data_IF_556827598789
#
_entry.id   IF_556827598789
#
_cell.length_a   1.000
_cell.length_b   1.000
_cell.length_c   1.000
_cell.angle_alpha   90.00
_cell.angle_beta   90.00
_cell.angle_gamma   90.00
#
_symmetry.space_group_name_H-M   'P 1'
#
loop_
_entity.id
_entity.type
_entity.pdbx_description
1 polymer ?
#
# COMPACT_ATOMS: atom_id res chain seq x y z
N UNK A 1 8.29 18.70 -73.55
CA UNK A 1 6.94 18.48 -72.59
C UNK A 1 7.41 18.10 -71.53
N UNK A 2 7.85 18.63 -70.52
CA UNK A 2 8.96 17.62 -69.29
C UNK A 2 7.57 17.60 -68.26
N UNK A 3 7.10 16.77 -67.23
CA UNK A 3 6.59 16.39 -66.66
C UNK A 3 7.21 16.46 -65.40
N UNK A 4 7.73 17.27 -64.08
CA UNK A 4 8.21 17.13 -63.18
C UNK A 4 7.58 16.30 -62.14
N UNK A 5 8.06 14.96 -61.92
CA UNK A 5 8.13 14.58 -60.87
C UNK A 5 8.39 14.61 -59.54
N UNK A 6 7.42 15.39 -58.65
CA UNK A 6 7.37 15.59 -56.98
C UNK A 6 7.41 14.35 -56.30
N UNK A 7 8.38 14.35 -55.85
CA UNK A 7 9.05 13.53 -54.91
C UNK A 7 8.84 13.81 -53.49
N UNK A 8 7.62 13.50 -52.83
CA UNK A 8 7.22 13.72 -51.73
C UNK A 8 8.25 12.58 -50.58
N UNK A 9 8.99 13.28 -50.04
CA UNK A 9 9.89 12.28 -48.85
C UNK A 9 9.17 12.67 -47.88
N UNK A 10 7.99 11.83 -47.52
CA UNK A 10 7.15 11.48 -45.69
C UNK A 10 8.44 10.83 -45.07
N UNK A 11 9.42 12.17 -44.59
CA UNK A 11 9.81 12.14 -43.18
C UNK A 11 9.08 12.03 -41.68
N UNK A 12 8.27 10.74 -41.61
CA UNK A 12 7.60 10.36 -40.53
C UNK A 12 8.75 9.87 -39.34
N UNK A 13 9.00 10.86 -38.37
CA UNK A 13 9.50 10.92 -37.36
C UNK A 13 8.79 9.78 -36.38
N UNK A 14 8.61 8.93 -36.27
CA UNK A 14 8.00 7.88 -34.68
C UNK A 14 8.49 8.34 -33.92
N UNK A 15 8.49 9.72 -33.30
CA UNK A 15 8.28 9.08 -31.94
C UNK A 15 8.18 8.46 -31.08
N UNK A 16 8.34 7.15 -31.04
CA UNK A 16 8.11 6.11 -29.96
C UNK A 16 8.08 6.57 -28.46
N UNK A 17 6.29 6.90 -28.12
CA UNK A 17 6.08 7.40 -26.73
C UNK A 17 7.33 6.11 -26.03
N UNK A 18 7.98 6.58 -25.22
CA UNK A 18 8.72 5.75 -24.00
C UNK A 18 7.58 6.24 -22.85
N UNK A 19 6.48 4.90 -22.46
CA UNK A 19 5.68 4.85 -21.98
C UNK A 19 6.55 4.62 -20.80
N UNK A 20 7.10 5.39 -19.69
CA UNK A 20 7.45 5.17 -18.71
C UNK A 20 6.22 4.85 -17.41
N UNK A 21 6.90 3.60 -16.62
CA UNK A 21 5.87 3.21 -15.61
C UNK A 21 5.77 4.73 -14.74
N UNK A 22 4.56 4.77 -13.38
CA UNK A 22 4.60 5.25 -12.73
C UNK A 22 5.16 4.42 -11.66
N UNK A 23 5.38 5.18 -10.51
CA UNK A 23 5.62 4.72 -8.90
C UNK A 23 4.52 3.62 -8.18
N UNK A 24 3.49 3.94 -8.84
CA UNK A 24 2.74 2.73 -8.21
C UNK A 24 2.76 1.59 -9.54
N UNK A 25 2.86 1.67 -10.48
CA UNK A 25 3.11 0.42 -11.66
C UNK A 25 4.42 -0.17 -11.37
N UNK A 26 5.07 0.68 -10.40
CA UNK A 26 6.78 -0.10 -10.48
C UNK A 26 6.79 -0.88 -9.03
N UNK A 27 5.99 -0.41 -8.18
CA UNK A 27 5.80 -0.81 -6.65
C UNK A 27 5.31 -2.22 -6.79
N UNK A 28 3.99 -1.91 -7.65
CA UNK A 28 3.15 -2.98 -8.00
C UNK A 28 4.07 -4.03 -8.80
N UNK A 29 4.99 -3.81 -9.86
CA UNK A 29 5.74 -4.71 -10.50
C UNK A 29 7.05 -5.52 -9.53
N UNK A 30 7.45 -4.44 -8.43
CA UNK A 30 8.54 -4.93 -7.65
C UNK A 30 7.71 -6.05 -6.79
N UNK A 31 6.90 -6.06 -6.29
CA UNK A 31 6.31 -7.03 -4.85
C UNK A 31 5.64 -8.31 -6.12
N UNK A 32 4.99 -8.29 -7.13
CA UNK A 32 5.00 -9.18 -7.97
C UNK A 32 5.78 -9.72 -8.40
N UNK A 33 7.44 -9.46 -8.07
CA UNK A 33 8.30 -10.31 -8.34
C UNK A 33 8.44 -11.55 -7.56
N UNK A 34 7.87 -11.16 -6.34
CA UNK A 34 7.70 -12.56 -5.24
C UNK A 34 7.14 -13.61 -6.01
N UNK A 35 6.20 -13.64 -6.85
CA UNK A 35 5.16 -14.42 -7.47
C UNK A 35 6.17 -15.18 -8.64
N UNK A 36 6.34 -14.23 -9.56
CA UNK A 36 6.95 -14.58 -10.69
C UNK A 36 8.66 -15.07 -10.52
N UNK A 37 8.90 -14.65 -9.69
CA UNK A 37 10.58 -15.37 -9.55
C UNK A 37 11.25 -14.05 -9.89
N UNK A 38 11.27 -13.22 -11.26
CA UNK A 38 11.77 -12.33 -11.68
C UNK A 38 12.70 -10.96 -11.06
N UNK A 39 13.70 -12.00 -10.49
CA UNK A 39 15.15 -10.94 -10.20
C UNK A 39 15.60 -9.85 -10.60
N UNK A 40 15.79 -10.39 -12.37
CA UNK A 40 16.59 -9.06 -13.12
C UNK A 40 15.19 -7.78 -12.77
N UNK A 41 13.96 -8.05 -12.78
CA UNK A 41 13.26 -6.66 -12.55
C UNK A 41 13.59 -5.94 -11.42
N UNK A 42 13.28 -6.93 -10.20
CA UNK A 42 13.63 -6.41 -8.92
C UNK A 42 14.57 -5.97 -8.78
N UNK A 43 16.19 -6.18 -9.30
CA UNK A 43 17.15 -5.66 -9.47
C UNK A 43 17.30 -4.26 -9.87
N UNK A 44 16.19 -4.64 -11.28
CA UNK A 44 15.97 -2.87 -11.86
C UNK A 44 15.27 -1.84 -11.42
N UNK A 45 14.39 -2.61 -10.68
CA UNK A 45 13.49 -1.21 -9.75
C UNK A 45 13.65 -1.08 -8.73
N UNK A 46 14.65 -1.75 -7.86
CA UNK A 46 15.73 -0.42 -7.07
C UNK A 46 16.68 -0.06 -6.89
N UNK A 47 16.96 1.11 -5.61
CA UNK A 47 18.01 1.41 -6.06
C UNK A 47 19.11 0.53 -5.33
N UNK A 48 20.38 1.22 -5.73
CA UNK A 48 21.52 0.16 -5.54
C UNK A 48 21.84 0.27 -3.45
N UNK A 49 21.56 1.61 -3.33
CA UNK A 49 21.58 1.58 -1.25
C UNK A 49 20.13 1.36 -0.87
N UNK A 50 18.90 0.29 -1.24
CA UNK A 50 17.32 0.44 -0.92
C UNK A 50 17.82 -0.04 0.31
N UNK A 51 17.02 0.60 1.44
CA UNK A 51 17.09 -0.12 2.86
C UNK A 51 15.41 -0.58 3.01
N UNK A 52 15.44 -1.99 3.60
CA UNK A 52 14.49 -2.28 4.35
C UNK A 52 14.30 -2.16 5.90
N UNK A 53 13.37 -1.63 6.05
CA UNK A 53 12.73 -1.15 7.12
C UNK A 53 12.21 -2.29 8.19
N UNK A 54 11.23 -3.95 7.30
CA UNK A 54 11.47 -4.61 7.93
C UNK A 54 12.32 -5.57 8.70
N UNK A 55 12.22 -5.77 10.15
CA UNK A 55 13.59 -6.51 10.63
C UNK A 55 13.53 -7.78 10.54
N UNK A 56 12.59 -8.10 9.98
CA UNK A 56 12.46 -9.70 9.61
C UNK A 56 12.99 -10.06 8.30
N UNK A 57 13.79 -9.32 7.73
CA UNK A 57 14.37 -9.64 6.52
C UNK A 57 15.33 -8.46 6.11
N UNK A 58 16.79 -9.38 5.45
CA UNK A 58 18.18 -8.37 4.96
C UNK A 58 17.99 -6.85 4.09
N UNK A 59 18.49 -6.01 4.38
CA UNK A 59 18.51 -4.56 4.15
C UNK A 59 19.40 -4.88 2.89
N UNK A 60 18.82 -4.31 2.06
CA UNK A 60 20.24 -3.79 0.41
C UNK A 60 19.00 -4.37 -0.45
N UNK A 61 19.75 -4.07 -1.84
CA UNK A 61 18.81 -4.38 -3.15
C UNK A 61 19.40 -5.70 -2.78
N UNK A 62 20.24 -6.20 -3.01
CA UNK A 62 20.41 -8.43 -2.94
C UNK A 62 19.80 -8.60 -1.85
N UNK A 63 19.84 -8.43 -1.03
CA UNK A 63 19.08 -9.44 0.01
C UNK A 63 17.18 -9.23 -0.38
N UNK A 64 16.88 -8.34 -0.61
CA UNK A 64 15.68 -8.35 -1.39
C UNK A 64 15.40 -9.09 -2.83
N UNK A 65 16.58 -9.39 -3.93
CA UNK A 65 16.71 -9.81 -4.94
C UNK A 65 16.87 -11.61 -4.61
N UNK A 66 17.77 -11.77 -3.59
CA UNK A 66 17.60 -13.44 -2.69
C UNK A 66 16.33 -13.60 -2.27
N UNK A 67 15.45 -12.95 -1.44
CA UNK A 67 13.84 -13.44 -1.12
C UNK A 67 13.67 -13.67 -2.33
N UNK A 68 13.30 -13.28 -3.04
CA UNK A 68 12.70 -13.33 -4.34
C UNK A 68 13.26 -15.02 -5.42
N UNK A 69 14.45 -15.01 -5.30
CA UNK A 69 15.05 -16.38 -5.99
C UNK A 69 14.53 -17.45 -4.84
N UNK A 70 14.08 -17.21 -3.42
CA UNK A 70 14.14 -18.21 -2.38
C UNK A 70 13.00 -18.49 -2.61
N UNK A 71 11.98 -17.73 -2.61
CA UNK A 71 10.76 -17.96 -3.23
C UNK A 71 10.24 -18.31 -4.31
N UNK A 72 10.36 -18.29 -5.58
CA UNK A 72 10.64 -18.98 -6.62
C UNK A 72 11.13 -20.29 -6.83
N UNK A 73 11.69 -20.56 -6.02
CA UNK A 73 12.85 -21.69 -5.45
C UNK A 73 11.62 -22.90 -5.16
N UNK A 74 10.63 -22.55 -4.21
CA UNK A 74 9.90 -22.64 -3.54
C UNK A 74 8.88 -23.85 -3.80
N UNK A 75 8.42 -24.86 -3.29
CA UNK A 75 7.02 -26.04 -3.89
C UNK A 75 6.22 -25.44 -4.23
N UNK A 76 5.61 -24.28 -3.30
CA UNK A 76 4.08 -23.65 -3.05
C UNK A 76 4.63 -22.20 -3.24
N UNK A 77 4.06 -22.07 -5.12
CA UNK A 77 3.99 -20.24 -5.25
C UNK A 77 3.32 -20.00 -4.50
N UNK A 78 4.38 -18.00 -4.32
CA UNK A 78 3.95 -16.98 -3.70
C UNK A 78 2.49 -17.05 -4.83
N UNK A 79 1.53 -16.07 -3.62
CA UNK A 79 0.69 -15.59 -4.57
C UNK A 79 0.99 -13.91 -3.91
N UNK A 80 0.65 -12.97 -4.93
CA UNK A 80 0.60 -11.55 -4.57
C UNK A 80 -0.46 -11.06 -4.77
N UNK A 81 -1.98 -10.65 -4.02
CA UNK A 81 -3.14 -9.77 -4.53
C UNK A 81 -3.26 -8.26 -3.46
N UNK A 82 -2.76 -7.90 -4.94
CA UNK A 82 -3.24 -6.06 -4.49
C UNK A 82 -4.42 -6.04 -4.52
N UNK A 83 -5.19 -5.08 -3.46
CA UNK A 83 -6.52 -4.96 -3.09
C UNK A 83 -6.40 -3.20 -3.29
N UNK A 84 -5.52 -2.60 -2.83
CA UNK A 84 -5.70 -0.94 -3.25
C UNK A 84 -4.09 -0.69 -3.07
N UNK A 85 -3.79 0.64 -4.37
CA UNK A 85 -2.37 1.25 -4.65
C UNK A 85 -2.68 3.07 -4.49
N UNK A 86 -1.81 3.79 -3.81
CA UNK A 86 -1.97 4.61 -4.07
C UNK A 86 -0.67 5.72 -3.89
N UNK A 87 -0.86 6.75 -4.42
CA UNK A 87 0.46 7.52 -4.81
C UNK A 87 0.46 8.87 -4.15
N UNK A 88 1.40 9.31 -3.15
CA UNK A 88 1.90 10.71 -2.55
C UNK A 88 2.88 11.62 -2.70
N UNK A 89 3.05 12.16 -3.64
CA UNK A 89 4.60 12.64 -4.01
C UNK A 89 5.77 11.84 -4.44
N UNK A 90 6.48 10.88 -3.36
CA UNK A 90 7.62 10.39 -3.78
C UNK A 90 7.66 9.25 -2.87
N UNK A 91 6.56 8.98 -2.75
CA UNK A 91 5.85 7.42 -2.42
C UNK A 91 4.56 6.74 -2.62
N UNK A 92 4.63 5.70 -2.56
CA UNK A 92 3.60 4.93 -3.04
C UNK A 92 3.30 3.74 -1.82
N UNK A 93 1.44 3.88 -1.28
CA UNK A 93 0.95 2.89 -0.49
C UNK A 93 0.38 1.52 -1.06
N UNK A 94 0.46 0.83 -0.97
CA UNK A 94 -0.29 -0.53 -0.71
C UNK A 94 -1.19 -1.07 0.28
N UNK A 95 -2.46 -1.47 -0.15
CA UNK A 95 -2.60 -3.15 0.51
C UNK A 95 -2.69 -3.89 -0.13
N UNK A 96 -2.08 -5.05 0.58
CA UNK A 96 -1.49 -6.30 -0.76
C UNK A 96 -1.82 -7.36 0.63
N UNK A 97 -2.66 -8.49 -0.25
CA UNK A 97 -2.79 -9.99 0.22
C UNK A 97 -1.55 -10.84 -0.36
N UNK A 98 -0.51 -11.38 0.57
CA UNK A 98 0.49 -12.31 0.47
C UNK A 98 0.55 -13.45 0.63
N UNK A 99 0.40 -14.46 -0.03
CA UNK A 99 0.68 -16.08 0.75
C UNK A 99 2.12 -16.21 0.16
N UNK A 100 3.04 -16.25 1.20
CA UNK A 100 4.68 -16.59 0.40
C UNK A 100 5.00 -18.26 1.13
N UNK A 101 5.35 -18.87 -0.21
CA UNK A 101 5.37 -20.21 -0.87
C UNK A 101 4.45 -21.08 0.20
N UNK A 102 2.92 -20.55 0.29
CA UNK A 102 2.33 -21.45 1.40
C UNK A 102 2.09 -21.42 2.61
N UNK A 103 2.76 -19.78 3.05
CA UNK A 103 2.60 -20.17 5.04
C UNK A 103 1.32 -19.31 5.32
N UNK A 104 0.47 -19.23 4.70
CA UNK A 104 -1.00 -18.74 4.68
C UNK A 104 -1.21 -17.43 4.72
N UNK A 105 -2.17 -16.73 4.62
CA UNK A 105 -2.41 -15.44 3.81
C UNK A 105 -2.28 -14.44 4.81
N UNK A 106 -1.47 -13.03 4.34
CA UNK A 106 -1.34 -12.14 5.40
C UNK A 106 -1.56 -10.86 4.47
N UNK A 107 -2.36 -9.96 5.66
CA UNK A 107 -2.82 -8.66 4.98
C UNK A 107 -1.48 -7.93 5.58
N UNK A 108 -0.96 -6.67 4.33
CA UNK A 108 0.49 -5.81 3.97
C UNK A 108 -0.34 -4.81 4.05
N UNK A 109 0.23 -3.54 5.05
CA UNK A 109 0.52 -2.57 4.31
C UNK A 109 1.72 -2.12 3.86
N UNK A 110 2.13 -1.86 2.78
CA UNK A 110 3.43 -1.14 2.36
C UNK A 110 3.80 0.04 1.97
N UNK A 111 4.94 0.39 2.01
CA UNK A 111 5.13 1.76 1.71
C UNK A 111 6.24 2.03 1.21
N UNK A 112 6.47 2.51 -0.01
CA UNK A 112 7.92 2.37 -1.09
C UNK A 112 8.15 3.91 -1.04
N UNK A 113 9.24 4.44 -0.72
CA UNK A 113 9.76 5.79 -0.95
C UNK A 113 10.56 5.29 -2.21
N UNK A 114 10.43 6.44 -3.24
CA UNK A 114 11.04 6.77 -4.65
C UNK A 114 12.24 7.88 -4.59
N UNK A 115 13.49 7.04 -5.00
CA UNK A 115 14.68 8.51 -5.42
C UNK A 115 14.37 9.28 -6.34
N UNK A 116 15.25 10.14 -6.94
CA UNK A 116 15.30 11.19 -7.83
C UNK A 116 14.96 10.87 -8.96
N UNK A 117 15.62 9.11 -9.29
CA UNK A 117 15.98 8.42 -10.64
C UNK A 117 14.74 7.62 -10.78
N UNK A 118 14.17 7.47 -9.99
CA UNK A 118 12.42 7.00 -9.89
C UNK A 118 12.82 5.49 -9.93
N UNK A 119 13.52 4.91 -8.57
CA UNK A 119 14.28 3.83 -8.32
C UNK A 119 13.55 3.81 -7.03
N UNK A 120 12.98 2.87 -6.29
CA UNK A 120 12.27 2.35 -4.94
C UNK A 120 13.64 1.82 -3.96
N UNK A 121 13.77 3.43 -3.32
CA UNK A 121 14.80 3.57 -2.20
C UNK A 121 14.33 3.33 -0.69
N UNK A 122 13.26 2.58 -0.44
CA UNK A 122 13.41 2.68 0.64
C UNK A 122 12.02 1.77 0.96
N UNK A 123 11.63 0.85 1.81
CA UNK A 123 10.42 0.32 2.08
C UNK A 123 10.01 0.07 3.52
N UNK A 124 9.25 0.13 3.86
CA UNK A 124 8.42 0.04 5.65
C UNK A 124 7.38 -0.94 5.21
N UNK A 125 7.16 -2.07 5.59
CA UNK A 125 5.45 -2.89 5.98
C UNK A 125 5.42 -2.93 7.25
N UNK A 126 4.07 -3.18 7.16
CA UNK A 126 2.95 -4.30 8.79
C UNK A 126 2.47 -5.30 7.70
N UNK A 127 2.66 -6.52 8.07
CA UNK A 127 2.18 -7.64 7.97
C UNK A 127 1.10 -8.41 9.19
N UNK A 128 0.08 -8.93 8.76
CA UNK A 128 -0.44 -9.62 10.22
C UNK A 128 -1.62 -10.66 8.93
N UNK A 129 -1.17 -12.04 9.73
CA UNK A 129 -1.83 -13.13 9.66
C UNK A 129 -3.38 -12.39 9.39
N UNK A 130 -3.97 -13.06 7.37
CA UNK A 130 -5.84 -12.77 7.31
C UNK A 130 -6.35 -14.09 8.98
N UNK A 131 -7.62 -13.33 9.08
CA UNK A 131 -8.15 -13.86 10.17
C UNK A 131 -9.84 -13.80 9.49
N UNK A 132 -10.67 -14.60 10.66
CA UNK A 132 -11.56 -14.63 10.31
C UNK A 132 -12.54 -12.85 10.43
N UNK A 133 -13.84 -12.85 9.98
CA UNK A 133 -14.15 -11.68 9.88
C UNK A 133 -14.82 -11.16 11.09
N UNK A 134 -14.36 -9.57 10.89
CA UNK A 134 -15.02 -9.30 12.47
C UNK A 134 -16.38 -9.67 13.01
N UNK A 135 -16.56 -8.86 13.77
CA UNK A 135 -18.21 -9.43 14.79
C UNK A 135 -19.44 -9.00 13.85
N UNK A 136 -19.13 -7.87 12.95
CA UNK A 136 -19.88 -7.12 11.85
C UNK A 136 -19.99 -7.54 10.50
N UNK A 137 -19.15 -8.72 10.76
CA UNK A 137 -18.97 -9.53 9.40
C UNK A 137 -18.17 -8.84 8.20
N UNK A 138 -17.49 -7.73 8.18
CA UNK A 138 -16.41 -7.15 7.52
C UNK A 138 -15.04 -7.88 8.08
N UNK A 139 -14.07 -8.12 6.53
CA UNK A 139 -13.15 -8.65 6.62
C UNK A 139 -11.89 -7.24 6.42
N UNK A 140 -10.79 -7.88 7.07
CA UNK A 140 -9.60 -6.79 6.90
C UNK A 140 -9.64 -5.99 5.62
N UNK A 141 -9.91 -6.49 4.40
CA UNK A 141 -9.53 -5.89 3.26
C UNK A 141 -10.42 -5.95 2.29
N UNK A 142 -11.93 -5.76 2.83
CA UNK A 142 -13.14 -5.70 2.09
C UNK A 142 -13.39 -4.19 1.90
N UNK A 143 -14.57 -3.65 1.67
CA UNK A 143 -15.30 -2.40 1.32
C UNK A 143 -14.83 -1.62 -0.14
N UNK A 144 -15.52 -0.47 -0.15
CA UNK A 144 -14.61 0.13 -1.20
C UNK A 144 -13.51 0.27 -1.85
N UNK A 145 -13.09 0.27 -3.20
CA UNK A 145 -11.67 0.96 -3.51
C UNK A 145 -11.97 2.12 -4.25
N UNK A 146 -12.84 3.09 -4.57
CA UNK A 146 -13.38 4.18 -5.12
C UNK A 146 -12.43 5.28 -4.80
N UNK A 147 -11.89 5.68 -5.38
CA UNK A 147 -10.90 7.03 -5.05
C UNK A 147 -12.11 8.43 -5.15
N UNK A 148 -12.63 8.83 -4.20
CA UNK A 148 -12.78 10.09 -3.94
C UNK A 148 -12.16 11.87 -3.38
N UNK A 149 -12.94 12.39 -3.30
CA UNK A 149 -12.57 13.77 -2.81
C UNK A 149 -11.02 13.97 -2.91
N UNK A 150 -10.39 13.99 -3.84
CA UNK A 150 -9.16 14.28 -4.54
C UNK A 150 -8.42 15.88 -4.06
N UNK A 151 -10.05 16.49 -4.29
CA UNK A 151 -9.67 17.99 -3.82
C UNK A 151 -9.53 18.45 -2.54
N UNK A 152 -9.79 17.55 -1.87
CA UNK A 152 -9.91 17.54 -0.17
C UNK A 152 -8.69 17.04 0.44
N UNK A 153 -7.74 16.91 -0.28
CA UNK A 153 -6.75 15.79 0.25
C UNK A 153 -6.19 16.46 1.93
N UNK A 154 -5.88 17.81 1.73
CA UNK A 154 -5.71 18.67 3.33
C UNK A 154 -6.64 19.02 3.99
N UNK A 155 -7.73 19.06 3.84
CA UNK A 155 -8.83 18.74 4.43
C UNK A 155 -9.18 17.66 5.20
N UNK A 156 -9.26 16.24 4.49
CA UNK A 156 -9.45 15.09 5.13
C UNK A 156 -8.02 14.75 6.20
N UNK A 157 -7.00 15.03 5.86
CA UNK A 157 -5.67 15.13 6.46
C UNK A 157 -5.63 15.90 7.80
N UNK A 158 -6.21 17.21 7.77
CA UNK A 158 -6.94 17.72 9.25
C UNK A 158 -7.69 17.00 10.04
N UNK A 159 -8.42 16.73 8.82
CA UNK A 159 -9.68 15.95 9.98
C UNK A 159 -9.08 14.43 10.84
N UNK A 160 -8.84 14.01 10.05
CA UNK A 160 -7.67 12.38 10.61
C UNK A 160 -6.94 13.26 11.57
N UNK A 161 -6.22 13.96 11.46
CA UNK A 161 -5.15 14.44 12.52
C UNK A 161 -5.96 15.20 13.61
N UNK A 162 -7.03 15.54 13.95
CA UNK A 162 -7.34 16.11 14.83
C UNK A 162 -8.09 14.70 15.59
N UNK A 163 -9.15 13.74 14.47
CA UNK A 163 -9.91 12.40 14.74
C UNK A 163 -8.50 11.66 16.12
N UNK A 164 -7.42 11.58 15.69
CA UNK A 164 -6.21 11.28 16.12
C UNK A 164 -6.16 11.48 17.38
N UNK A 165 -5.87 13.14 17.61
CA UNK A 165 -5.95 13.72 18.84
C UNK A 165 -6.80 14.13 19.83
N UNK A 166 -8.10 13.82 19.67
CA UNK A 166 -9.31 14.16 20.15
C UNK A 166 -9.73 12.64 20.65
N UNK A 167 -9.90 11.74 19.89
CA UNK A 167 -10.52 10.58 20.10
C UNK A 167 -9.18 9.61 20.27
N UNK A 168 -8.72 9.24 19.76
CA UNK A 168 -8.12 8.14 19.90
C UNK A 168 -6.78 8.43 20.87
N UNK A 169 -6.07 9.33 21.13
CA UNK A 169 -5.15 9.74 22.32
C UNK A 169 -6.40 9.78 23.26
N UNK A 170 -7.34 10.05 23.06
CA UNK A 170 -8.44 10.49 24.73
C UNK A 170 -8.78 11.60 24.96
N UNK A 171 -7.79 12.87 24.38
CA UNK A 171 -7.37 14.25 24.73
C UNK A 171 -9.37 15.04 24.68
N UNK A 172 -10.05 14.56 23.88
CA UNK A 172 -11.21 14.92 23.99
C UNK A 172 -12.39 14.20 23.25
N UNK A 173 -12.58 13.05 24.04
CA UNK A 173 -13.65 11.87 23.88
C UNK A 173 -15.07 12.49 23.50
N UNK A 174 -15.69 13.61 24.27
CA UNK A 174 -16.97 14.29 24.01
C UNK A 174 -16.92 14.47 22.45
N UNK A 175 -15.71 14.74 21.76
CA UNK A 175 -15.76 15.02 20.32
C UNK A 175 -15.89 13.87 19.28
N UNK A 176 -16.37 12.81 19.60
CA UNK A 176 -16.27 11.27 18.87
C UNK A 176 -17.44 11.11 18.37
N UNK A 177 -18.47 12.40 17.96
CA UNK A 177 -19.84 11.84 17.40
C UNK A 177 -19.40 13.43 15.75
N UNK A 178 -18.45 14.42 16.11
CA UNK A 178 -18.01 15.08 15.47
C UNK A 178 -17.32 14.96 14.02
N UNK A 179 -16.78 13.77 14.53
CA UNK A 179 -16.44 12.86 13.02
C UNK A 179 -16.95 11.59 12.12
N UNK A 180 -18.18 11.48 13.09
CA UNK A 180 -19.00 10.38 12.31
C UNK A 180 -20.43 10.81 11.95
N UNK A 181 -21.20 9.92 11.19
CA UNK A 181 -22.53 10.26 10.66
C UNK A 181 -23.24 9.57 11.68
N UNK A 182 -23.32 10.09 12.71
CA UNK A 182 -24.05 9.24 13.84
C UNK A 182 -23.20 8.22 14.33
N UNK A 183 -24.31 6.91 14.09
CA UNK A 183 -23.53 5.71 14.64
C UNK A 183 -22.55 5.12 13.31
N UNK A 184 -22.96 5.44 11.84
CA UNK A 184 -22.09 4.79 10.68
C UNK A 184 -20.37 4.92 10.62
N UNK A 185 -19.77 3.67 11.03
CA UNK A 185 -18.79 3.49 11.35
C UNK A 185 -18.26 1.77 10.99
N UNK A 186 -17.79 1.91 9.89
CA UNK A 186 -17.32 0.55 9.23
C UNK A 186 -15.79 0.02 9.80
N UNK A 187 -16.03 -0.84 10.55
CA UNK A 187 -14.18 -1.35 10.96
C UNK A 187 -14.04 -2.19 10.31
N UNK A 188 -12.73 -2.61 10.31
CA UNK A 188 -12.08 -3.64 9.37
C UNK A 188 -10.75 -4.10 10.11
N UNK A 189 -11.19 -3.58 11.96
CA UNK A 189 -9.84 -4.76 12.85
C UNK A 189 -11.17 -5.77 12.94
N UNK A 190 -10.47 -6.89 13.23
CA UNK A 190 -10.95 -7.56 13.22
C UNK A 190 -11.54 -8.72 14.60
N UNK A 191 -11.03 -7.57 15.59
CA UNK A 191 -11.40 -7.85 17.27
C UNK A 191 -12.84 -6.69 17.84
N UNK A 192 -12.82 -5.71 16.49
CA UNK A 192 -13.68 -4.78 16.99
C UNK A 192 -15.47 -4.58 16.22
N UNK A 193 -16.04 -4.21 16.40
CA UNK A 193 -17.68 -4.80 15.46
C UNK A 193 -17.41 -2.93 15.20
N UNK A 194 -18.41 -2.86 14.13
CA UNK A 194 -18.35 -1.64 13.50
C UNK A 194 -19.46 -0.56 14.63
N UNK A 195 -19.65 0.74 14.19
CA UNK A 195 -20.04 1.79 14.92
C UNK A 195 -19.34 2.36 15.71
N UNK A 196 -19.89 3.66 16.21
CA UNK A 196 -19.05 4.14 17.02
C UNK A 196 -19.40 3.58 18.65
N UNK A 197 -20.70 2.78 19.16
CA UNK A 197 -20.30 1.51 19.46
C UNK A 197 -19.32 0.78 19.99
N UNK A 198 -19.13 0.34 18.83
CA UNK A 198 -17.70 -0.73 18.51
C UNK A 198 -16.16 -0.27 19.13
N UNK A 199 -16.37 1.52 18.19
CA UNK A 199 -14.81 1.52 18.85
C UNK A 199 -14.75 2.20 20.26
N UNK A 200 -15.99 2.49 20.81
CA UNK A 200 -15.92 3.11 22.13
C UNK A 200 -15.95 1.85 22.90
N UNK A 201 -16.50 1.29 23.11
CA UNK A 201 -15.85 -0.15 23.85
C UNK A 201 -14.14 -0.78 23.16
N UNK A 202 -13.91 -0.71 22.39
CA UNK A 202 -12.49 -0.76 22.50
C UNK A 202 -11.84 -0.03 23.27
N UNK A 203 -11.78 1.60 22.87
CA UNK A 203 -11.50 1.99 23.20
C UNK A 203 -11.31 2.10 25.32
N UNK A 204 -12.40 1.88 25.81
CA UNK A 204 -12.40 1.63 27.04
C UNK A 204 -11.88 0.24 27.39
N UNK A 205 -12.14 -0.86 26.88
CA UNK A 205 -11.21 -1.89 27.14
C UNK A 205 -9.82 -1.90 26.93
N UNK A 206 -8.91 -1.10 25.90
CA UNK A 206 -7.69 -0.18 26.29
C UNK A 206 -7.61 0.47 27.15
N UNK A 207 -8.15 0.71 27.79
CA UNK A 207 -8.12 2.05 28.90
C UNK A 207 -7.99 1.52 30.26
N UNK A 208 -9.07 0.22 30.26
CA UNK A 208 -9.18 -0.14 31.57
C UNK A 208 -7.57 -1.32 31.35
N UNK A 209 -6.87 -1.66 30.40
CA UNK A 209 -5.55 -2.39 30.28
C UNK A 209 -4.43 -0.93 30.77
N UNK A 210 -4.46 -0.14 30.83
CA UNK A 210 -3.64 1.54 30.76
C UNK A 210 -3.38 1.82 29.66
N UNK A 211 -3.29 1.15 28.72
CA UNK A 211 -2.65 1.38 27.39
C UNK A 211 -3.16 2.53 26.51
N UNK A 212 -2.35 3.32 26.64
CA UNK A 212 -2.21 4.74 26.03
C UNK A 212 -1.82 4.66 24.50
N UNK A 213 -2.78 5.21 23.20
CA UNK A 213 -2.05 5.54 22.03
C UNK A 213 -1.43 6.82 21.93
N UNK A 214 -0.24 6.87 21.07
CA UNK A 214 0.80 7.95 21.26
C UNK A 214 1.05 7.90 19.29
N UNK A 215 0.28 9.15 19.05
CA UNK A 215 0.64 9.53 17.80
C UNK A 215 1.88 10.44 17.50
#
# INVERSE_FOLDING_TARGET
MNIFRKIFSNNQNDKKEVITMTNTEKALALINTFATGDTEKASELLAEGYVQHNLAYGTGRDAFVGSVSYLASAPVKTTVNNIRAFEDGDKVFLQTVYNFAGAGEQVAFDIFRFDENGKIAEHWDNLANEAEPNPSGHTQTDGTKEIKDLDKTEENRELIKNFLYDVMQGNRPEKTPDYFDGDTYIQHNTGIADGLSGLGAALEALGKQGIQMIY
#
